data_IF_060412099006
#
_entry.id   IF_060412099006
#
_cell.length_a   1.000
_cell.length_b   1.000
_cell.length_c   1.000
_cell.angle_alpha   90.00
_cell.angle_beta   90.00
_cell.angle_gamma   90.00
#
_symmetry.space_group_name_H-M   'P 1'
#
loop_
_entity.id
_entity.type
_entity.pdbx_description
1 polymer ?
#
# COMPACT_ATOMS: atom_id res chain seq x y z
N UNK A 1 -11.16 -16.22 -5.38
CA UNK A 1 -12.92 -16.56 -5.29
C UNK A 1 -13.14 -17.32 -4.26
N UNK A 2 -12.50 -18.46 -3.27
CA UNK A 2 -12.43 -18.89 -2.32
C UNK A 2 -12.73 -18.00 -0.84
N UNK A 3 -11.86 -17.28 -0.63
CA UNK A 3 -12.23 -16.43 0.36
C UNK A 3 -13.49 -15.29 0.31
N UNK A 4 -13.98 -14.45 -1.16
CA UNK A 4 -14.91 -14.10 -1.99
C UNK A 4 -16.88 -14.75 -1.39
N UNK A 5 -16.23 -16.20 -1.42
CA UNK A 5 -17.50 -17.08 -1.32
C UNK A 5 -18.10 -17.50 0.56
N UNK A 6 -16.70 -17.56 1.31
CA UNK A 6 -16.96 -17.29 2.59
C UNK A 6 -17.35 -16.29 3.50
N UNK A 7 -16.94 -15.11 2.78
CA UNK A 7 -17.45 -13.56 3.01
C UNK A 7 -19.29 -13.48 2.73
N UNK A 8 -19.96 -14.39 2.29
CA UNK A 8 -21.22 -13.97 1.74
C UNK A 8 -22.05 -15.33 2.41
N UNK A 9 -21.08 -16.53 3.19
CA UNK A 9 -22.05 -17.35 3.90
C UNK A 9 -21.71 -17.42 5.07
N UNK A 10 -20.55 -17.25 5.62
CA UNK A 10 -20.26 -17.03 7.23
C UNK A 10 -20.01 -15.27 7.71
N UNK A 11 -20.57 -14.66 7.67
CA UNK A 11 -19.69 -13.49 7.74
C UNK A 11 -18.51 -13.15 9.37
N UNK A 12 -18.55 -14.24 10.04
CA UNK A 12 -18.21 -14.22 11.03
C UNK A 12 -17.02 -14.78 11.00
N UNK A 13 -17.20 -15.78 10.34
CA UNK A 13 -15.57 -16.60 9.70
C UNK A 13 -14.55 -15.87 8.73
N UNK A 14 -15.44 -15.03 8.12
CA UNK A 14 -14.87 -14.38 7.00
C UNK A 14 -13.92 -13.37 7.34
N UNK A 15 -15.06 -12.54 8.42
CA UNK A 15 -14.24 -11.00 9.02
C UNK A 15 -12.99 -11.78 9.57
N UNK A 16 -12.74 -12.88 10.83
CA UNK A 16 -11.83 -13.68 10.88
C UNK A 16 -10.75 -13.83 10.45
N UNK A 17 -10.88 -14.61 9.26
CA UNK A 17 -10.41 -14.41 8.21
C UNK A 17 -8.99 -13.73 7.59
N UNK A 18 -10.06 -12.43 7.15
CA UNK A 18 -10.00 -10.92 6.79
C UNK A 18 -9.17 -9.77 7.31
N UNK A 19 -9.34 -10.23 8.93
CA UNK A 19 -8.41 -9.80 9.72
C UNK A 19 -7.18 -10.24 10.29
N UNK A 20 -7.45 -11.02 10.26
CA UNK A 20 -5.56 -12.38 10.20
C UNK A 20 -4.82 -12.11 8.51
N UNK A 21 -5.35 -12.07 7.50
CA UNK A 21 -4.67 -11.83 6.61
C UNK A 21 -4.52 -10.49 6.71
N UNK A 22 -5.30 -9.70 6.68
CA UNK A 22 -4.57 -7.83 7.20
C UNK A 22 -3.26 -7.88 7.75
N UNK A 23 -3.92 -9.04 9.40
CA UNK A 23 -2.62 -8.73 10.59
C UNK A 23 -1.67 -9.04 10.15
N UNK A 24 -1.57 -10.51 9.25
CA UNK A 24 -0.11 -11.22 8.18
C UNK A 24 0.30 -10.39 7.58
N UNK A 25 0.03 -9.50 6.92
CA UNK A 25 -0.02 -8.99 5.75
C UNK A 25 0.69 -7.57 5.90
N UNK A 26 0.55 -7.01 7.56
CA UNK A 26 0.39 -5.70 8.29
C UNK A 26 2.39 -5.84 8.44
N UNK A 27 2.22 -7.33 9.33
CA UNK A 27 3.27 -8.03 9.83
C UNK A 27 4.30 -7.89 8.67
N UNK A 28 3.83 -8.87 8.18
CA UNK A 28 5.07 -9.18 6.58
C UNK A 28 5.71 -7.43 6.18
N UNK A 29 4.81 -6.73 6.24
CA UNK A 29 5.18 -5.38 5.24
C UNK A 29 6.28 -4.80 6.39
N UNK A 30 5.68 -5.05 7.91
CA UNK A 30 6.58 -4.34 8.86
C UNK A 30 8.05 -4.76 8.77
N UNK A 31 8.45 -6.07 8.86
CA UNK A 31 9.08 -7.18 8.47
C UNK A 31 9.95 -6.41 6.96
N UNK A 32 9.53 -6.42 5.86
CA UNK A 32 9.66 -6.09 4.91
C UNK A 32 10.50 -4.88 4.98
N UNK A 33 9.77 -3.37 5.51
CA UNK A 33 10.08 -1.93 5.94
C UNK A 33 11.19 -2.14 6.63
N UNK A 34 11.57 -3.15 7.57
CA UNK A 34 12.42 -2.79 8.53
C UNK A 34 13.71 -3.82 8.18
N UNK A 35 12.98 -4.89 7.40
CA UNK A 35 14.16 -5.39 6.45
C UNK A 35 15.13 -4.69 5.31
N UNK A 36 14.34 -3.49 4.89
CA UNK A 36 14.83 -2.86 3.55
C UNK A 36 15.50 -1.73 4.54
N UNK A 37 15.32 -1.07 5.64
CA UNK A 37 15.98 -0.31 6.31
C UNK A 37 17.39 -1.04 6.81
N UNK A 38 17.47 -2.16 7.18
CA UNK A 38 18.55 -2.73 7.74
C UNK A 38 19.91 -2.87 6.40
N UNK A 39 18.98 -3.70 5.11
CA UNK A 39 19.96 -4.12 4.05
C UNK A 39 20.43 -2.76 3.56
N UNK A 40 19.62 -1.54 3.71
CA UNK A 40 19.96 -0.20 2.56
C UNK A 40 21.36 0.51 3.56
N UNK A 41 22.60 0.80 2.85
CA UNK A 41 23.39 1.88 3.25
C UNK A 41 22.51 3.03 2.58
N UNK A 42 22.69 3.71 4.07
CA UNK A 42 22.36 4.61 4.87
C UNK A 42 22.36 6.08 3.22
N UNK A 43 23.74 5.62 2.77
CA UNK A 43 24.07 6.62 1.91
C UNK A 43 23.82 6.67 0.69
N UNK A 44 23.44 5.68 0.43
CA UNK A 44 22.75 4.92 -0.90
C UNK A 44 21.13 5.61 -1.25
N UNK A 45 20.30 5.10 0.03
CA UNK A 45 19.41 5.38 0.05
C UNK A 45 19.00 7.06 0.21
N UNK A 46 19.99 7.94 0.78
CA UNK A 46 19.95 9.66 0.08
C UNK A 46 20.08 9.39 -0.71
N UNK A 47 20.67 8.98 -1.49
CA UNK A 47 21.15 9.65 -3.06
C UNK A 47 20.08 8.81 -3.99
N UNK A 48 19.53 7.71 -3.32
CA UNK A 48 18.53 7.06 -4.78
C UNK A 48 16.96 7.71 -4.20
N UNK A 49 16.93 7.98 -2.70
CA UNK A 49 16.02 8.88 -1.86
C UNK A 49 15.71 10.38 -2.62
N UNK A 50 16.19 10.87 -2.76
CA UNK A 50 17.07 12.85 -3.06
C UNK A 50 16.78 12.56 -4.45
N UNK A 51 16.65 11.35 -5.56
CA UNK A 51 16.12 11.13 -6.99
C UNK A 51 14.92 11.03 -7.01
N UNK A 52 14.46 10.05 -6.42
CA UNK A 52 13.25 9.22 -6.59
C UNK A 52 12.06 9.93 -5.88
N UNK A 53 12.25 10.83 -4.83
CA UNK A 53 11.20 11.86 -4.01
C UNK A 53 10.45 12.85 -5.06
N UNK A 54 10.97 13.62 -5.49
CA UNK A 54 10.78 14.71 -6.72
C UNK A 54 10.01 14.09 -7.36
N UNK A 55 10.20 12.56 -8.31
CA UNK A 55 9.75 11.79 -8.95
C UNK A 55 8.41 11.13 -8.62
N UNK A 56 8.41 10.85 -7.57
CA UNK A 56 7.43 10.21 -6.79
C UNK A 56 5.97 11.53 -6.34
N UNK A 57 6.90 12.76 -5.66
CA UNK A 57 5.97 13.43 -5.67
C UNK A 57 5.06 14.26 -7.04
N UNK A 58 6.34 14.13 -8.13
CA UNK A 58 5.24 14.91 -9.45
C UNK A 58 4.31 13.69 -9.57
N UNK A 59 4.34 12.51 -9.92
CA UNK A 59 3.45 11.30 -9.92
C UNK A 59 1.94 11.37 -9.01
N UNK A 60 2.33 12.00 -7.73
CA UNK A 60 1.41 11.88 -6.86
C UNK A 60 0.29 13.20 -6.87
N UNK A 61 1.23 14.41 -7.35
CA UNK A 61 0.21 15.41 -8.23
C UNK A 61 -0.05 15.50 -9.47
N UNK A 62 0.12 14.69 -9.99
CA UNK A 62 -0.59 14.13 -11.24
C UNK A 62 -1.78 13.13 -10.70
N UNK A 63 -1.88 12.51 -10.17
CA UNK A 63 -2.80 11.04 -9.36
C UNK A 63 -3.85 12.33 -8.47
N UNK A 64 -3.63 13.51 -8.30
CA UNK A 64 -4.89 14.11 -7.39
C UNK A 64 -5.42 15.24 -8.22
N UNK A 65 -4.56 15.49 -9.53
CA UNK A 65 -5.08 16.76 -10.26
C UNK A 65 -5.81 15.58 -11.44
N UNK A 66 -5.47 14.55 -11.51
CA UNK A 66 -6.08 13.39 -12.20
C UNK A 66 -7.69 13.13 -11.54
N UNK A 67 -7.54 12.57 -10.26
CA UNK A 67 -8.73 12.40 -9.44
C UNK A 67 -9.76 13.79 -9.15
N UNK A 68 -9.26 15.19 -8.98
CA UNK A 68 -10.01 15.96 -9.43
C UNK A 68 -10.63 16.04 -10.73
N UNK A 69 -10.12 16.33 -11.35
CA UNK A 69 -11.36 16.16 -12.99
C UNK A 69 -11.81 14.94 -13.09
N UNK A 70 -11.24 14.11 -12.24
CA UNK A 70 -12.26 13.15 -12.51
C UNK A 70 -13.74 13.21 -11.62
N UNK A 71 -13.48 13.63 -10.59
CA UNK A 71 -14.90 14.21 -9.60
C UNK A 71 -15.74 15.04 -10.12
N UNK A 72 -14.86 15.82 -11.29
CA UNK A 72 -15.63 17.14 -11.30
C UNK A 72 -16.42 16.86 -12.64
N UNK A 73 -16.05 15.68 -13.20
CA UNK A 73 -16.63 15.08 -14.73
C UNK A 73 -17.84 14.05 -14.38
N UNK A 74 -17.41 13.16 -13.05
CA UNK A 74 -18.69 12.63 -12.76
C UNK A 74 -19.71 12.60 -11.70
N UNK A 75 -19.90 13.62 -11.36
CA UNK A 75 -20.64 14.68 -10.44
C UNK A 75 -21.20 15.66 -11.16
#
# INVERSE_FOLDING_TARGET
>A
MVVSLLLVLEPQTGELVRTALINVSASVLTIAMAGVGLAMDLRQTISAGRRLLPVTGLVWLAQLLLLMVLIVLFV
#
